data_IF_220195335121
#
_entry.id   IF_220195335121
#
_cell.length_a   1.000
_cell.length_b   1.000
_cell.length_c   1.000
_cell.angle_alpha   90.00
_cell.angle_beta   90.00
_cell.angle_gamma   90.00
#
_symmetry.space_group_name_H-M   'P 1'
#
loop_
_entity.id
_entity.type
_entity.pdbx_description
1 polymer ?
#
# COMPACT_ATOMS: atom_id res chain seq x y z
N UNK A 1 28.98 -9.85 4.37
CA UNK A 1 30.34 -9.69 3.28
C UNK A 1 29.73 -8.31 2.82
N UNK A 2 30.36 -7.59 3.48
CA UNK A 2 29.87 -5.81 3.10
C UNK A 2 31.18 -4.81 2.69
N UNK A 3 30.20 -4.69 1.39
CA UNK A 3 31.50 -3.63 -0.17
C UNK A 3 31.09 -1.91 0.34
N UNK A 4 31.77 -1.66 1.19
CA UNK A 4 32.25 -0.30 1.06
C UNK A 4 32.21 0.46 -0.16
N UNK A 5 30.97 1.58 -0.64
CA UNK A 5 31.43 2.00 -1.91
C UNK A 5 32.00 3.78 -1.18
N UNK A 6 32.88 3.79 -1.94
CA UNK A 6 33.81 5.06 -1.39
C UNK A 6 32.72 5.99 -2.60
N UNK A 7 33.24 7.24 -2.18
CA UNK A 7 32.61 8.69 -3.26
C UNK A 7 33.33 8.76 -4.46
N UNK A 8 32.94 9.46 -5.36
CA UNK A 8 33.50 10.17 -6.32
C UNK A 8 34.22 11.26 -6.30
N UNK A 9 35.58 11.49 -6.89
CA UNK A 9 36.29 12.60 -6.65
C UNK A 9 35.67 14.10 -7.46
N UNK A 10 35.86 14.93 -6.90
CA UNK A 10 35.78 16.28 -7.52
C UNK A 10 36.95 15.96 -8.45
N UNK A 11 36.46 16.20 -10.19
CA UNK A 11 37.52 16.63 -10.50
C UNK A 11 37.25 18.17 -11.38
N UNK A 12 37.75 19.21 -10.44
CA UNK A 12 37.01 20.56 -11.04
C UNK A 12 38.28 21.61 -9.92
N UNK A 13 39.51 21.17 -11.54
CA UNK A 13 40.59 22.22 -11.92
C UNK A 13 41.53 21.52 -12.85
N UNK A 14 41.39 21.92 -13.84
CA UNK A 14 42.07 21.98 -15.09
C UNK A 14 41.53 22.56 -16.20
N UNK A 15 41.19 23.73 -16.14
CA UNK A 15 40.29 24.75 -17.28
C UNK A 15 40.60 26.00 -16.93
N UNK A 16 42.23 26.26 -16.89
CA UNK A 16 42.65 28.02 -17.06
C UNK A 16 43.40 27.87 -17.60
N UNK A 17 43.73 27.64 -18.71
CA UNK A 17 45.03 27.98 -20.12
C UNK A 17 44.38 27.99 -20.88
N UNK A 18 44.17 28.86 -21.44
CA UNK A 18 44.11 29.18 -23.25
C UNK A 18 42.74 30.32 -23.47
N UNK A 19 42.97 31.43 -23.16
CA UNK A 19 42.14 32.38 -23.21
C UNK A 19 42.50 33.99 -22.86
N UNK A 20 44.00 33.78 -23.82
CA UNK A 20 44.51 35.27 -24.17
C UNK A 20 45.23 35.33 -25.30
N UNK A 21 44.91 35.36 -26.18
CA UNK A 21 45.80 36.02 -27.28
C UNK A 21 45.34 36.59 -28.72
N UNK A 22 44.26 38.06 -28.73
CA UNK A 22 43.59 38.38 -29.80
C UNK A 22 43.48 39.78 -29.27
N UNK A 23 43.73 40.67 -30.53
CA UNK A 23 44.03 41.95 -30.24
C UNK A 23 45.54 42.35 -29.82
N UNK A 24 46.18 42.70 -30.82
CA UNK A 24 46.44 43.44 -31.04
C UNK A 24 47.98 43.85 -32.44
N UNK A 25 47.07 43.79 -33.64
CA UNK A 25 48.57 43.72 -34.84
C UNK A 25 47.75 44.28 -36.01
N UNK A 26 47.01 45.40 -35.88
CA UNK A 26 46.69 46.08 -37.20
C UNK A 26 47.37 47.28 -37.24
N UNK A 27 48.23 47.98 -38.22
CA UNK A 27 48.53 48.97 -38.54
C UNK A 27 50.31 48.85 -38.15
N UNK A 28 50.92 49.66 -39.07
CA UNK A 28 52.28 49.98 -39.21
C UNK A 28 53.53 49.34 -39.70
N UNK A 29 53.13 48.22 -41.40
CA UNK A 29 54.24 48.59 -41.87
C UNK A 29 54.52 49.66 -43.16
N UNK A 30 54.36 50.28 -43.59
CA UNK A 30 54.06 51.31 -44.62
C UNK A 30 55.54 52.10 -44.59
N UNK A 31 56.57 51.34 -45.16
CA UNK A 31 57.80 52.26 -45.49
C UNK A 31 59.08 51.64 -46.27
N UNK A 32 58.47 51.87 -47.90
CA UNK A 32 59.57 52.04 -48.86
C UNK A 32 60.51 50.89 -48.55
N UNK A 33 60.08 49.88 -49.43
CA UNK A 33 61.47 48.69 -50.83
C UNK A 33 60.96 49.61 -52.11
N UNK A 34 61.59 50.62 -52.31
CA UNK A 34 61.70 50.91 -54.14
C UNK A 34 61.98 49.66 -54.46
N UNK A 35 61.28 48.82 -55.38
CA UNK A 35 61.26 48.19 -56.71
C UNK A 35 62.04 49.01 -57.89
N UNK A 36 62.68 48.66 -58.28
CA UNK A 36 63.63 49.45 -59.40
C UNK A 36 62.45 49.00 -60.59
N UNK A 37 62.17 50.30 -61.06
CA UNK A 37 61.28 49.97 -62.63
C UNK A 37 62.64 50.12 -63.76
N UNK A 38 62.19 49.02 -64.20
CA UNK A 38 63.21 48.26 -65.02
C UNK A 38 62.36 48.93 -66.58
N UNK A 39 61.23 49.53 -66.37
CA UNK A 39 60.32 49.68 -67.99
C UNK A 39 61.44 51.05 -68.43
N UNK A 40 62.50 51.65 -68.13
CA UNK A 40 63.77 52.28 -68.83
C UNK A 40 64.95 51.77 -69.25
N UNK A 41 64.94 50.57 -70.02
CA UNK A 41 65.97 50.40 -70.34
C UNK A 41 65.93 49.44 -71.61
N UNK A 42 65.57 50.67 -73.17
CA UNK A 42 65.87 50.66 -74.83
C UNK A 42 65.31 51.90 -74.79
N UNK A 43 65.59 51.86 -76.31
CA UNK A 43 65.93 53.34 -77.11
C UNK A 43 66.96 54.66 -77.19
N UNK A 44 67.75 54.32 -76.99
CA UNK A 44 68.70 55.68 -78.01
C UNK A 44 70.16 55.16 -78.00
N UNK A 45 70.05 54.22 -79.00
CA UNK A 45 71.28 53.64 -79.78
C UNK A 45 70.75 53.78 -81.65
N UNK A 46 70.52 54.93 -81.70
CA UNK A 46 70.74 55.40 -83.11
C UNK A 46 72.32 55.81 -83.57
N UNK A 47 72.72 54.80 -84.67
CA UNK A 47 73.79 54.98 -85.32
C UNK A 47 74.33 56.31 -85.86
N UNK A 48 75.65 56.18 -85.19
CA UNK A 48 76.66 57.22 -85.59
C UNK A 48 77.44 56.64 -86.80
N UNK A 49 76.14 56.30 -87.72
CA UNK A 49 77.11 56.31 -89.57
C UNK A 49 78.76 57.16 -89.52
N UNK A 50 79.33 56.48 -89.75
CA UNK A 50 80.19 56.88 -91.14
C UNK A 50 81.58 57.85 -90.55
N UNK A 51 82.98 57.20 -90.84
CA UNK A 51 83.14 56.85 -92.47
C UNK A 51 85.20 56.31 -91.65
N UNK A 52 85.31 55.35 -91.93
CA UNK A 52 86.82 54.91 -92.21
C UNK A 52 87.08 55.22 -93.64
N UNK A 53 87.69 56.24 -94.57
CA UNK A 53 88.93 56.11 -95.01
C UNK A 53 89.36 55.06 -95.57
N UNK A 54 89.30 54.18 -96.60
CA UNK A 54 90.05 53.09 -96.81
C UNK A 54 91.48 53.60 -97.33
N UNK A 55 92.64 53.75 -96.80
CA UNK A 55 94.16 53.51 -97.42
C UNK A 55 93.85 52.67 -98.29
N UNK A 56 93.94 52.44 -99.43
CA UNK A 56 94.60 51.35 -100.22
C UNK A 56 95.89 50.97 -100.26
N UNK A 57 96.57 50.04 -99.60
CA UNK A 57 97.96 49.45 -99.64
C UNK A 57 98.09 48.20 -100.47
N UNK A 58 98.70 47.92 -100.54
CA UNK A 58 98.83 46.93 -101.94
C UNK A 58 98.64 45.86 -101.75
N UNK A 59 97.71 45.11 -102.63
CA UNK A 59 97.57 43.48 -102.43
C UNK A 59 98.88 42.83 -102.01
N UNK A 60 99.45 42.33 -100.69
CA UNK A 60 100.32 41.32 -100.46
C UNK A 60 99.80 39.72 -100.33
N UNK A 61 99.15 39.43 -101.10
CA UNK A 61 98.80 38.04 -101.17
C UNK A 61 100.03 37.32 -100.23
N UNK A 62 98.62 36.41 -99.11
CA UNK A 62 99.81 35.85 -98.15
C UNK A 62 100.44 36.14 -97.01
N UNK A 63 99.71 37.17 -96.59
CA UNK A 63 99.56 37.19 -94.92
C UNK A 63 99.53 36.53 -94.09
N UNK A 64 100.76 35.59 -93.23
CA UNK A 64 100.77 34.34 -92.17
C UNK A 64 99.64 34.61 -91.32
N UNK A 65 98.71 35.91 -91.47
CA UNK A 65 97.66 35.89 -90.78
C UNK A 65 96.42 35.87 -91.18
N UNK A 66 96.20 35.67 -92.31
CA UNK A 66 94.91 35.26 -93.02
C UNK A 66 94.43 33.98 -92.70
N UNK A 67 95.03 32.90 -92.69
CA UNK A 67 94.49 32.08 -91.96
C UNK A 67 93.83 32.05 -90.40
N UNK A 68 94.20 32.59 -89.42
CA UNK A 68 94.07 33.31 -88.24
C UNK A 68 92.76 33.89 -88.35
N UNK A 69 92.40 34.89 -88.87
CA UNK A 69 92.02 35.74 -89.11
C UNK A 69 90.34 34.43 -89.73
N UNK A 70 90.28 33.87 -90.47
CA UNK A 70 89.17 33.42 -90.76
C UNK A 70 89.03 31.80 -89.81
N UNK A 71 90.04 31.57 -88.82
CA UNK A 71 89.82 30.39 -88.06
C UNK A 71 89.14 31.30 -86.70
N UNK A 72 89.13 32.79 -86.54
CA UNK A 72 88.66 33.35 -85.79
C UNK A 72 87.09 33.58 -86.24
N UNK A 73 86.95 34.07 -87.72
CA UNK A 73 85.72 33.74 -87.72
C UNK A 73 84.89 33.02 -87.77
N UNK A 74 85.45 31.57 -87.73
CA UNK A 74 84.86 30.49 -87.79
C UNK A 74 84.11 29.91 -86.41
N UNK A 75 85.04 30.47 -85.31
CA UNK A 75 85.72 30.18 -83.44
C UNK A 75 84.30 31.07 -83.55
N UNK A 76 83.66 32.38 -83.73
CA UNK A 76 83.26 33.82 -83.42
C UNK A 76 81.75 32.76 -84.17
N UNK A 77 81.70 32.17 -85.14
CA UNK A 77 80.51 31.59 -85.39
C UNK A 77 80.03 30.84 -84.57
N UNK A 78 80.40 29.79 -84.33
CA UNK A 78 80.27 28.64 -83.38
C UNK A 78 80.11 29.05 -81.75
N UNK A 79 80.71 30.13 -81.75
CA UNK A 79 80.63 31.02 -80.42
C UNK A 79 78.83 31.76 -80.18
N UNK A 80 78.96 32.30 -81.56
CA UNK A 80 77.71 32.70 -81.91
C UNK A 80 76.08 31.97 -81.27
N UNK A 81 76.25 31.08 -82.22
CA UNK A 81 75.46 29.53 -82.29
C UNK A 81 74.85 28.70 -81.20
N UNK A 82 76.34 28.68 -80.48
CA UNK A 82 76.34 28.55 -78.78
C UNK A 82 75.29 29.12 -78.00
N UNK A 83 75.83 30.46 -77.86
CA UNK A 83 74.76 31.51 -77.43
C UNK A 83 73.62 31.28 -77.98
N UNK A 84 73.39 31.59 -78.85
CA UNK A 84 71.88 31.51 -79.75
C UNK A 84 70.96 30.19 -78.93
N UNK A 85 71.75 28.78 -79.02
CA UNK A 85 71.07 27.83 -78.81
C UNK A 85 70.91 27.76 -77.03
N UNK A 86 71.99 28.62 -76.10
CA UNK A 86 72.38 28.68 -74.83
C UNK A 86 70.63 29.19 -74.38
N UNK A 87 70.24 31.05 -75.63
CA UNK A 87 69.49 31.69 -75.21
C UNK A 87 68.18 31.21 -75.39
N UNK A 88 67.62 30.46 -76.60
CA UNK A 88 66.56 29.38 -76.66
C UNK A 88 66.20 28.38 -75.39
N UNK A 89 67.38 27.98 -75.44
CA UNK A 89 67.34 26.85 -73.72
C UNK A 89 66.45 27.46 -72.64
N UNK A 90 67.12 28.61 -72.39
CA UNK A 90 66.87 29.54 -71.16
C UNK A 90 65.34 30.19 -70.96
N UNK A 91 65.04 30.48 -72.70
CA UNK A 91 64.31 30.96 -73.01
C UNK A 91 62.47 29.69 -72.55
N UNK A 92 63.34 28.73 -72.74
CA UNK A 92 62.24 27.38 -73.00
C UNK A 92 61.66 26.99 -71.53
N UNK A 93 62.95 27.06 -70.80
CA UNK A 93 63.22 26.63 -69.37
C UNK A 93 62.34 27.79 -68.56
N UNK A 94 62.40 29.04 -68.98
CA UNK A 94 62.09 30.08 -68.21
C UNK A 94 60.41 29.50 -69.04
N UNK A 95 59.75 29.78 -69.88
CA UNK A 95 58.22 29.52 -70.18
C UNK A 95 57.61 28.52 -69.35
N UNK A 96 58.38 26.87 -69.21
CA UNK A 96 58.09 26.15 -68.96
C UNK A 96 57.68 25.78 -67.63
N UNK A 97 58.86 26.93 -66.43
CA UNK A 97 58.79 27.28 -64.99
C UNK A 97 57.49 28.65 -65.46
N UNK A 98 56.79 29.52 -66.46
CA UNK A 98 55.88 30.11 -66.11
C UNK A 98 54.87 29.39 -66.26
N UNK A 99 54.36 28.42 -66.93
CA UNK A 99 53.75 27.46 -67.51
C UNK A 99 53.36 26.40 -65.93
N UNK A 100 54.20 26.08 -64.82
CA UNK A 100 53.66 25.27 -63.72
C UNK A 100 53.30 26.40 -62.88
N UNK A 101 54.48 27.46 -62.55
CA UNK A 101 53.66 28.56 -61.78
C UNK A 101 52.11 29.13 -62.31
N UNK A 102 51.93 29.01 -63.34
CA UNK A 102 50.43 29.55 -63.38
C UNK A 102 49.46 28.46 -63.15
N UNK A 103 49.91 27.49 -63.44
CA UNK A 103 49.18 25.65 -63.19
C UNK A 103 48.85 25.54 -61.48
N UNK A 104 50.04 25.84 -60.66
CA UNK A 104 49.77 25.86 -59.13
C UNK A 104 49.46 26.98 -58.85
N UNK A 105 49.48 27.64 -59.48
CA UNK A 105 48.74 29.23 -59.15
C UNK A 105 46.88 28.91 -58.81
N UNK A 106 46.83 27.93 -59.99
CA UNK A 106 45.05 27.69 -60.24
C UNK A 106 44.83 27.05 -59.01
N UNK A 107 45.74 25.77 -59.20
CA UNK A 107 45.37 24.74 -58.09
C UNK A 107 45.05 25.56 -56.71
N UNK A 108 46.14 25.98 -56.42
CA UNK A 108 45.56 26.64 -55.13
C UNK A 108 44.71 27.89 -54.75
N UNK A 109 44.33 28.72 -56.13
CA UNK A 109 43.11 29.18 -55.92
C UNK A 109 41.68 28.65 -55.86
N UNK A 110 41.80 27.36 -56.52
CA UNK A 110 40.98 25.90 -56.11
C UNK A 110 40.68 25.58 -54.81
N UNK A 111 41.81 25.33 -54.40
CA UNK A 111 42.15 24.59 -52.27
C UNK A 111 41.44 25.86 -52.16
N UNK A 112 41.59 27.08 -51.89
CA UNK A 112 41.13 28.15 -51.34
C UNK A 112 39.45 28.43 -51.04
N UNK A 113 39.02 28.80 -52.58
CA UNK A 113 38.08 28.08 -52.56
C UNK A 113 37.10 27.00 -51.69
N UNK A 114 37.44 25.87 -51.89
CA UNK A 114 37.08 24.53 -51.35
C UNK A 114 37.14 24.72 -50.02
N UNK A 115 38.50 25.14 -49.49
CA UNK A 115 38.46 25.41 -48.14
C UNK A 115 37.15 26.48 -47.36
N UNK A 116 37.24 27.29 -48.08
CA UNK A 116 35.99 28.38 -47.66
C UNK A 116 34.78 27.82 -47.59
N UNK A 117 34.66 26.94 -48.25
CA UNK A 117 33.00 25.94 -48.36
C UNK A 117 33.10 25.21 -47.16
N UNK A 118 33.90 24.53 -47.14
CA UNK A 118 34.13 23.84 -46.17
C UNK A 118 33.98 24.68 -44.73
N UNK A 119 34.96 25.62 -44.56
CA UNK A 119 34.79 26.42 -43.25
C UNK A 119 33.03 26.72 -43.21
N UNK A 120 32.35 27.44 -44.26
CA UNK A 120 30.84 27.69 -44.02
C UNK A 120 29.77 26.69 -43.61
N UNK A 121 30.40 25.26 -44.43
CA UNK A 121 29.43 24.13 -44.12
C UNK A 121 30.09 24.01 -42.86
N UNK A 122 30.96 23.77 -42.33
CA UNK A 122 31.44 23.30 -40.50
C UNK A 122 30.83 24.24 -39.88
N UNK A 123 30.84 25.66 -39.95
CA UNK A 123 30.17 26.80 -39.11
C UNK A 123 28.86 26.24 -39.05
N UNK A 124 28.56 25.99 -40.44
CA UNK A 124 26.66 26.15 -40.48
C UNK A 124 26.14 24.89 -39.36
N UNK A 125 26.91 23.82 -39.37
CA UNK A 125 26.60 22.79 -39.13
C UNK A 125 26.92 22.64 -37.44
N UNK A 126 28.02 23.28 -36.90
CA UNK A 126 28.25 23.61 -35.63
C UNK A 126 27.14 24.30 -35.06
N UNK A 127 26.65 25.68 -35.49
CA UNK A 127 25.60 26.27 -34.77
C UNK A 127 23.77 25.47 -34.80
N UNK A 128 23.76 24.79 -35.91
CA UNK A 128 22.98 23.42 -35.64
C UNK A 128 22.70 22.92 -35.06
N UNK A 129 23.57 21.87 -34.27
CA UNK A 129 24.69 20.98 -33.21
C UNK A 129 24.37 22.00 -32.14
N UNK A 130 24.68 23.17 -32.26
CA UNK A 130 24.53 23.74 -31.01
C UNK A 130 23.24 24.18 -30.40
N UNK A 131 21.91 24.30 -31.73
CA UNK A 131 20.80 24.99 -31.35
C UNK A 131 19.82 23.65 -30.82
N UNK A 132 20.05 22.65 -31.77
CA UNK A 132 19.85 20.94 -31.44
C UNK A 132 20.22 20.83 -29.43
N UNK A 133 21.45 20.78 -28.97
CA UNK A 133 21.91 20.47 -27.88
C UNK A 133 20.99 21.59 -26.95
N UNK A 134 21.00 23.00 -27.09
CA UNK A 134 19.71 23.84 -26.38
C UNK A 134 18.25 23.17 -26.16
N UNK A 135 17.91 22.66 -27.02
CA UNK A 135 16.41 22.30 -27.47
C UNK A 135 16.37 21.00 -26.42
N UNK A 136 17.32 20.24 -26.73
CA UNK A 136 18.03 18.56 -25.68
C UNK A 136 17.73 19.05 -24.30
N UNK A 137 18.74 20.16 -23.95
CA UNK A 137 18.70 20.67 -22.09
C UNK A 137 17.64 21.24 -21.86
N UNK A 138 16.28 22.10 -22.56
CA UNK A 138 15.10 22.16 -22.64
C UNK A 138 13.98 21.47 -22.28
N UNK A 139 14.31 20.49 -22.99
CA UNK A 139 13.33 19.21 -22.40
C UNK A 139 13.74 18.84 -21.85
N UNK A 140 14.65 18.11 -21.26
CA UNK A 140 15.54 17.24 -20.33
C UNK A 140 15.01 17.97 -18.86
N UNK A 141 15.14 19.47 -18.67
CA UNK A 141 14.49 20.40 -17.71
C UNK A 141 13.21 19.78 -17.31
N UNK A 142 12.21 20.09 -18.21
CA UNK A 142 11.09 19.83 -18.18
C UNK A 142 11.14 18.00 -17.46
N UNK A 143 11.57 17.46 -18.11
CA UNK A 143 11.10 15.67 -17.72
C UNK A 143 11.72 15.74 -16.25
N UNK A 144 13.15 16.43 -16.13
CA UNK A 144 12.97 16.53 -14.58
C UNK A 144 12.01 16.93 -13.10
N UNK A 145 11.62 17.81 -14.10
CA UNK A 145 10.50 18.62 -13.14
C UNK A 145 9.25 17.68 -13.15
N UNK A 146 8.90 16.97 -14.01
CA UNK A 146 7.53 16.36 -14.20
C UNK A 146 8.19 14.84 -13.09
N UNK A 147 9.43 14.47 -13.17
CA UNK A 147 9.52 13.17 -12.33
C UNK A 147 9.77 13.44 -10.85
N UNK A 148 10.32 14.66 -10.80
CA UNK A 148 9.81 15.56 -9.36
C UNK A 148 8.29 15.09 -9.31
N UNK A 149 7.59 15.81 -10.06
CA UNK A 149 5.83 16.03 -9.35
C UNK A 149 5.45 14.41 -9.59
N UNK A 150 5.76 13.67 -10.35
CA UNK A 150 5.31 12.26 -10.26
C UNK A 150 6.29 11.31 -9.00
N UNK A 151 6.94 11.60 -8.20
CA UNK A 151 7.99 10.85 -7.41
C UNK A 151 6.70 11.36 -6.21
N UNK A 152 6.54 12.89 -5.87
CA UNK A 152 5.42 13.31 -4.70
C UNK A 152 3.94 12.65 -4.98
N UNK A 153 3.96 12.24 -5.84
CA UNK A 153 2.24 11.83 -6.16
C UNK A 153 2.47 10.40 -5.71
N UNK A 154 3.64 9.49 -6.30
CA UNK A 154 3.78 8.32 -5.67
C UNK A 154 3.84 8.16 -4.34
N UNK A 155 4.78 8.68 -3.54
CA UNK A 155 4.92 9.20 -2.22
C UNK A 155 3.31 9.37 -1.20
N UNK A 156 2.34 10.12 -2.04
CA UNK A 156 1.18 10.22 -1.41
C UNK A 156 -0.19 9.26 -1.68
N UNK A 157 0.44 8.12 -2.83
CA UNK A 157 0.04 6.96 -2.75
C UNK A 157 0.27 6.04 -2.14
N UNK A 158 1.48 5.87 -1.47
CA UNK A 158 1.88 5.36 -0.87
C UNK A 158 1.46 5.11 0.80
N UNK A 159 1.42 6.85 1.14
CA UNK A 159 0.47 7.20 2.35
C UNK A 159 -0.79 6.81 2.72
N UNK A 160 -1.31 6.62 1.03
CA UNK A 160 -2.73 6.40 1.43
C UNK A 160 -3.13 4.83 1.20
N UNK A 161 -2.68 4.52 0.73
CA UNK A 161 -2.67 2.47 0.81
C UNK A 161 -1.99 2.17 2.34
N UNK A 162 -1.20 2.86 2.78
CA UNK A 162 -0.88 1.91 4.51
C UNK A 162 -1.76 2.36 5.08
N UNK A 163 -2.87 3.61 5.18
CA UNK A 163 -3.93 4.14 6.06
C UNK A 163 -4.93 3.33 5.53
N UNK A 164 -5.21 2.91 4.27
CA UNK A 164 -6.32 1.98 4.09
C UNK A 164 -6.01 0.44 4.28
N UNK A 165 -4.65 0.01 4.70
CA UNK A 165 -4.37 -1.23 4.92
C UNK A 165 -4.79 -1.65 6.62
N UNK A 166 -4.66 -0.08 7.19
CA UNK A 166 -4.80 -0.15 8.47
C UNK A 166 -5.81 -0.29 8.71
N UNK A 167 -6.74 0.56 8.21
CA UNK A 167 -8.52 0.54 8.04
C UNK A 167 -8.89 -1.02 8.24
N UNK A 168 -8.51 -1.83 7.00
CA UNK A 168 -9.08 -2.67 7.07
C UNK A 168 -8.70 -3.76 7.80
N UNK A 169 -7.70 -3.72 8.65
CA UNK A 169 -7.07 -4.32 10.04
C UNK A 169 -8.14 -4.28 11.11
N UNK A 170 -8.11 -2.96 11.08
CA UNK A 170 -9.80 -2.63 11.88
C UNK A 170 -10.87 -2.90 12.36
N UNK A 171 -10.98 -2.89 10.88
CA UNK A 171 -12.43 -3.65 10.86
C UNK A 171 -12.77 -5.53 10.77
N UNK A 172 -11.22 -5.89 10.28
CA UNK A 172 -11.37 -7.34 10.42
C UNK A 172 -11.51 -7.51 11.70
N UNK A 173 -10.71 -6.72 12.90
CA UNK A 173 -10.50 -7.08 14.24
C UNK A 173 -12.04 -7.15 14.93
N UNK A 174 -12.66 -5.98 14.19
CA UNK A 174 -14.23 -5.77 15.13
C UNK A 174 -15.12 -6.70 14.60
N UNK A 175 -15.05 -6.42 13.06
CA UNK A 175 -16.02 -8.04 12.71
C UNK A 175 -15.81 -9.58 13.45
N UNK A 176 -14.46 -9.87 13.80
CA UNK A 176 -14.47 -10.98 14.89
C UNK A 176 -14.87 -11.15 16.09
N UNK A 177 -14.61 -9.65 16.90
CA UNK A 177 -15.17 -9.43 17.99
C UNK A 177 -16.98 -9.51 18.00
N UNK A 178 -17.46 -9.36 17.18
CA UNK A 178 -19.00 -9.15 16.85
C UNK A 178 -19.13 -10.69 16.58
N UNK A 179 -18.36 -11.57 15.88
CA UNK A 179 -18.64 -12.78 15.47
C UNK A 179 -18.64 -13.72 16.37
N UNK A 180 -17.47 -13.48 17.51
CA UNK A 180 -17.45 -13.99 18.80
C UNK A 180 -18.88 -14.00 19.82
N UNK A 181 -19.22 -12.75 19.99
CA UNK A 181 -20.38 -12.00 20.54
C UNK A 181 -21.78 -12.66 20.63
N UNK A 182 -21.83 -13.07 18.76
CA UNK A 182 -22.98 -13.50 18.60
C UNK A 182 -23.20 -14.89 18.62
N UNK A 183 -22.32 -16.15 18.64
CA UNK A 183 -22.08 -16.96 18.81
C UNK A 183 -22.44 -17.29 20.21
N UNK A 184 -22.38 -16.94 21.46
CA UNK A 184 -21.99 -17.24 22.18
C UNK A 184 -23.31 -16.55 23.49
N UNK A 185 -23.92 -15.24 22.84
CA UNK A 185 -25.24 -15.41 23.90
C UNK A 185 -26.34 -15.98 23.14
N UNK A 186 -26.74 -16.03 21.75
CA UNK A 186 -27.72 -16.68 21.08
C UNK A 186 -28.00 -18.60 21.89
N UNK A 187 -27.42 -19.10 22.16
CA UNK A 187 -26.94 -20.40 21.94
C UNK A 187 -27.88 -20.99 24.02
N UNK A 188 -26.76 -20.30 24.64
CA UNK A 188 -27.12 -19.85 26.07
C UNK A 188 -28.30 -19.39 26.29
N UNK A 189 -29.01 -18.50 26.13
CA UNK A 189 -29.85 -17.64 26.27
C UNK A 189 -31.16 -18.39 25.80
N UNK A 190 -31.02 -19.13 24.54
CA UNK A 190 -32.67 -19.97 24.05
C UNK A 190 -32.66 -21.12 24.64
N UNK A 191 -31.60 -21.69 25.47
CA UNK A 191 -31.55 -22.91 26.19
C UNK A 191 -32.29 -22.21 27.55
N UNK A 192 -32.27 -21.50 27.99
CA UNK A 192 -32.84 -21.03 29.39
C UNK A 192 -34.25 -20.31 28.74
N UNK A 193 -34.38 -19.77 27.93
CA UNK A 193 -35.41 -19.50 27.89
C UNK A 193 -36.66 -20.95 27.32
N UNK A 194 -35.83 -21.64 26.93
CA UNK A 194 -37.12 -23.04 27.02
C UNK A 194 -36.88 -23.77 28.34
N UNK A 195 -36.07 -23.51 28.79
CA UNK A 195 -36.33 -24.52 30.56
C UNK A 195 -37.50 -23.25 31.18
N UNK A 196 -37.89 -22.18 31.20
CA UNK A 196 -38.70 -21.54 31.77
C UNK A 196 -39.88 -21.33 31.12
N UNK A 197 -39.81 -21.82 29.37
CA UNK A 197 -41.31 -21.81 29.16
C UNK A 197 -41.83 -23.17 29.31
N UNK A 198 -40.84 -24.20 29.79
CA UNK A 198 -41.20 -25.65 30.12
C UNK A 198 -41.75 -25.74 31.77
N UNK A 199 -41.03 -24.84 32.44
CA UNK A 199 -41.61 -24.47 33.69
C UNK A 199 -42.87 -24.19 33.92
N UNK A 200 -43.36 -22.95 33.09
CA UNK A 200 -44.30 -22.26 33.27
C UNK A 200 -45.33 -23.27 33.14
N UNK A 201 -45.15 -23.97 31.82
CA UNK A 201 -46.14 -25.07 31.57
C UNK A 201 -46.67 -26.12 32.39
N UNK A 202 -45.39 -26.34 33.24
CA UNK A 202 -45.49 -27.44 34.23
C UNK A 202 -46.38 -27.30 35.36
N UNK A 203 -46.21 -25.89 35.80
CA UNK A 203 -46.75 -25.29 36.87
C UNK A 203 -48.19 -25.29 36.59
N UNK A 204 -48.77 -24.68 35.34
CA UNK A 204 -50.01 -24.46 35.17
C UNK A 204 -50.51 -25.65 35.24
N UNK A 205 -49.93 -26.73 34.61
CA UNK A 205 -50.51 -28.01 34.57
C UNK A 205 -50.51 -29.18 36.29
N UNK A 206 -50.06 -28.27 37.14
CA UNK A 206 -49.76 -28.78 38.35
C UNK A 206 -51.13 -27.95 39.37
N UNK A 207 -51.14 -26.57 38.93
CA UNK A 207 -51.48 -25.61 40.03
C UNK A 207 -53.03 -26.39 40.42
N UNK A 208 -54.01 -27.05 39.58
CA UNK A 208 -55.00 -27.57 39.78
C UNK A 208 -54.87 -28.94 40.57
N UNK A 209 -53.71 -29.02 41.10
CA UNK A 209 -53.33 -30.21 41.94
C UNK A 209 -53.27 -30.32 43.35
N UNK A 210 -53.54 -31.18 44.44
CA UNK A 210 -52.82 -31.21 45.58
C UNK A 210 -52.44 -32.08 46.07
N UNK A 211 -51.40 -32.31 46.78
CA UNK A 211 -51.03 -33.87 47.87
C UNK A 211 -51.39 -33.66 48.91
N UNK A 212 -51.93 -34.52 49.61
CA UNK A 212 -52.45 -35.28 50.50
C UNK A 212 -51.40 -36.57 51.07
N UNK A 213 -50.83 -36.15 52.40
CA UNK A 213 -50.06 -37.57 53.12
C UNK A 213 -50.76 -37.65 54.43
N UNK A 214 -50.55 -38.80 55.08
CA UNK A 214 -51.60 -39.33 56.13
C UNK A 214 -52.25 -39.81 55.96
N UNK A 215 -53.11 -40.54 54.80
CA UNK A 215 -54.20 -41.27 54.82
C UNK A 215 -53.88 -42.39 54.64
N UNK A 216 -54.34 -43.68 55.67
CA UNK A 216 -53.55 -44.84 55.70
C UNK A 216 -53.62 -45.50 54.80
N UNK A 217 -52.77 -46.82 54.15
CA UNK A 217 -52.85 -47.29 53.16
C UNK A 217 -54.29 -48.29 53.20
N UNK A 218 -54.61 -48.64 52.30
CA UNK A 218 -55.50 -49.42 52.41
C UNK A 218 -55.56 -50.92 51.94
N UNK A 219 -55.37 -51.74 52.81
CA UNK A 219 -55.12 -53.39 52.87
C UNK A 219 -55.86 -54.30 51.85
N UNK A 220 -57.11 -53.77 51.25
CA UNK A 220 -57.75 -55.08 50.65
C UNK A 220 -57.21 -55.50 49.46
N UNK A 221 -57.62 -56.61 48.75
CA UNK A 221 -56.80 -57.91 48.01
C UNK A 221 -57.56 -56.74 46.49
N UNK A 222 -58.99 -56.16 46.18
CA UNK A 222 -59.57 -55.89 45.69
C UNK A 222 -59.17 -54.09 45.35
N UNK A 223 -58.79 -53.68 43.98
CA UNK A 223 -58.22 -52.54 43.37
C UNK A 223 -59.49 -51.90 43.50
N UNK A 224 -60.27 -52.11 43.01
CA UNK A 224 -61.54 -50.95 43.07
C UNK A 224 -61.95 -50.46 44.47
N UNK A 225 -62.23 -51.89 45.23
CA UNK A 225 -62.46 -50.88 46.66
C UNK A 225 -61.70 -50.58 47.31
N UNK A 226 -60.04 -50.72 46.93
CA UNK A 226 -59.04 -49.57 47.79
C UNK A 226 -59.26 -47.84 46.93
N UNK A 227 -59.23 -47.73 45.79
CA UNK A 227 -60.02 -46.64 45.04
C UNK A 227 -60.83 -45.91 45.57
N UNK A 228 -61.82 -46.60 45.50
CA UNK A 228 -63.67 -46.09 46.53
C UNK A 228 -63.20 -45.65 47.95
N UNK A 229 -62.27 -46.77 48.36
CA UNK A 229 -62.57 -46.51 49.96
C UNK A 229 -61.37 -44.56 49.92
N UNK A 230 -60.03 -44.80 49.43
CA UNK A 230 -59.15 -43.62 49.14
C UNK A 230 -60.38 -42.22 48.67
N UNK A 231 -61.28 -42.43 47.59
CA UNK A 231 -62.29 -41.19 47.27
C UNK A 231 -63.01 -41.00 48.49
N UNK A 232 -63.12 -42.09 49.23
CA UNK A 232 -64.48 -41.74 50.58
C UNK A 232 -63.38 -40.66 51.25
N UNK A 233 -62.24 -41.08 51.65
CA UNK A 233 -61.69 -40.92 52.75
C UNK A 233 -61.08 -39.11 52.07
N UNK A 234 -60.50 -38.98 50.72
CA UNK A 234 -60.41 -37.54 50.39
C UNK A 234 -61.94 -36.76 50.45
N UNK A 235 -62.65 -37.42 50.03
CA UNK A 235 -64.07 -36.26 49.98
C UNK A 235 -64.33 -36.45 51.08
N UNK A 236 -64.18 -37.24 52.58
CA UNK A 236 -64.37 -36.37 53.74
C UNK A 236 -63.34 -35.40 54.68
N UNK A 237 -62.31 -35.60 53.94
CA UNK A 237 -61.05 -34.33 54.33
C UNK A 237 -61.34 -33.27 53.81
N UNK A 238 -61.95 -33.52 52.71
CA UNK A 238 -62.11 -32.18 51.58
C UNK A 238 -63.25 -31.30 52.12
N UNK A 239 -64.20 -32.27 52.25
CA UNK A 239 -65.67 -31.14 52.45
C UNK A 239 -65.56 -30.69 53.87
N UNK A 240 -65.07 -31.18 55.21
CA UNK A 240 -64.63 -30.59 56.34
C UNK A 240 -64.10 -29.19 56.03
N UNK A 241 -62.80 -29.09 54.69
CA UNK A 241 -62.62 -27.79 54.79
C UNK A 241 -63.69 -26.52 54.36
N UNK A 242 -64.28 -27.15 52.64
CA UNK A 242 -65.31 -26.30 53.27
C UNK A 242 -66.44 -27.22 52.06
N UNK A 243 -67.51 -26.86 52.15
CA UNK A 243 -69.00 -27.52 51.74
C UNK A 243 -69.09 -27.03 49.99
N UNK A 244 -68.01 -25.62 49.72
CA UNK A 244 -68.03 -25.37 48.12
C UNK A 244 -67.14 -25.47 47.37
N UNK A 245 -66.59 -27.14 48.23
CA UNK A 245 -65.62 -27.57 46.98
C UNK A 245 -65.96 -28.72 45.90
N UNK A 246 -65.64 -28.84 44.62
CA UNK A 246 -66.61 -29.93 43.98
C UNK A 246 -65.56 -31.28 44.14
N UNK A 247 -66.47 -32.43 43.55
CA UNK A 247 -65.67 -33.35 43.61
C UNK A 247 -64.12 -33.32 42.82
N UNK A 248 -63.23 -34.43 43.20
CA UNK A 248 -62.05 -34.01 42.41
C UNK A 248 -62.23 -34.86 41.20
N UNK A 249 -61.77 -34.85 40.48
CA UNK A 249 -61.82 -35.51 38.63
C UNK A 249 -61.13 -36.94 38.78
N UNK A 250 -59.93 -36.70 39.48
CA UNK A 250 -58.84 -37.96 39.54
C UNK A 250 -58.43 -37.97 40.85
N UNK A 251 -58.12 -39.43 41.71
CA UNK A 251 -58.08 -39.20 43.40
C UNK A 251 -56.66 -40.90 42.65
N UNK A 252 -55.67 -40.77 43.11
CA UNK A 252 -54.39 -41.68 43.01
C UNK A 252 -53.60 -41.81 44.12
N UNK A 253 -52.96 -42.75 44.56
CA UNK A 253 -51.44 -42.64 44.97
C UNK A 253 -50.79 -42.73 44.46
N UNK A 254 -49.23 -42.11 44.67
CA UNK A 254 -48.08 -41.41 44.18
C UNK A 254 -47.22 -42.53 44.69
N UNK A 255 -46.21 -43.06 43.92
CA UNK A 255 -45.13 -44.01 44.25
C UNK A 255 -45.49 -45.34 44.61
N UNK A 256 -44.51 -46.37 45.07
CA UNK A 256 -43.95 -47.70 45.24
C UNK A 256 -44.91 -48.14 46.75
N UNK A 257 -45.82 -48.95 46.44
CA UNK A 257 -46.24 -49.38 48.27
C UNK A 257 -44.81 -49.74 49.24
N UNK A 258 -44.93 -49.42 49.99
CA UNK A 258 -43.97 -50.00 50.95
C UNK A 258 -44.69 -50.48 52.47
N UNK A 259 -44.57 -51.06 53.08
CA UNK A 259 -44.95 -51.68 54.09
C UNK A 259 -44.94 -50.71 55.44
N UNK A 260 -45.57 -50.86 56.13
CA UNK A 260 -45.18 -49.02 57.24
C UNK A 260 -45.56 -47.96 56.80
N UNK A 261 -45.56 -47.89 55.83
CA UNK A 261 -45.36 -46.31 55.21
C UNK A 261 -46.43 -45.85 54.31
N UNK A 262 -47.14 -45.02 54.64
CA UNK A 262 -48.34 -43.98 53.68
C UNK A 262 -47.45 -43.19 52.42
N UNK A 263 -48.41 -44.35 51.39
CA UNK A 263 -48.19 -42.96 50.01
C UNK A 263 -48.94 -41.76 50.52
N UNK A 264 -48.83 -40.78 49.31
CA UNK A 264 -48.71 -39.78 49.11
C UNK A 264 -50.10 -39.96 48.08
N UNK A 265 -51.27 -39.20 48.39
CA UNK A 265 -52.48 -39.20 47.51
C UNK A 265 -51.97 -37.83 46.64
N UNK A 266 -52.76 -38.03 45.03
CA UNK A 266 -52.74 -37.15 44.33
C UNK A 266 -53.97 -36.68 44.28
N UNK A 267 -54.84 -35.51 44.43
CA UNK A 267 -55.99 -34.85 44.20
C UNK A 267 -55.65 -34.16 42.98
N UNK A 268 -56.73 -34.47 41.92
CA UNK A 268 -56.76 -33.18 40.53
C UNK A 268 -58.37 -32.68 40.64
N UNK A 269 -58.66 -31.32 40.17
CA UNK A 269 -59.71 -30.83 39.64
C UNK A 269 -59.59 -30.02 38.31
N UNK A 270 -60.76 -29.57 38.22
CA UNK A 270 -60.76 -29.02 37.06
C UNK A 270 -60.15 -27.47 37.42
N UNK A 271 -60.23 -26.90 38.09
CA UNK A 271 -59.89 -25.32 38.56
C UNK A 271 -59.31 -24.74 39.31
N UNK A 272 -58.45 -24.35 39.40
CA UNK A 272 -57.39 -24.02 40.89
C UNK A 272 -57.58 -23.33 42.02
N UNK A 273 -59.26 -22.42 41.99
CA UNK A 273 -59.71 -22.15 43.16
C UNK A 273 -60.00 -23.09 44.12
N UNK A 274 -60.39 -25.04 43.62
CA UNK A 274 -60.94 -25.78 44.47
C UNK A 274 -59.10 -26.05 45.33
N UNK A 275 -58.30 -26.53 44.75
CA UNK A 275 -56.77 -26.38 45.77
C UNK A 275 -56.39 -25.01 46.25
N UNK A 276 -56.60 -23.71 46.11
CA UNK A 276 -56.37 -23.01 46.27
C UNK A 276 -57.14 -22.78 47.81
N UNK A 277 -58.35 -22.82 47.94
CA UNK A 277 -59.04 -22.45 48.98
C UNK A 277 -58.77 -23.78 50.32
N UNK A 278 -58.64 -24.95 49.65
CA UNK A 278 -57.75 -26.16 50.45
C UNK A 278 -56.71 -25.61 51.02
N UNK A 279 -55.69 -25.00 50.52
CA UNK A 279 -54.14 -24.73 51.02
C UNK A 279 -54.63 -23.60 51.79
N UNK A 280 -55.24 -23.06 51.95
CA UNK A 280 -55.58 -21.68 52.37
C UNK A 280 -55.87 -21.94 54.13
N UNK A 281 -57.20 -22.90 53.76
CA UNK A 281 -57.91 -23.25 55.21
C UNK A 281 -57.39 -24.31 55.49
N UNK A 282 -56.10 -24.83 55.37
CA UNK A 282 -55.57 -26.30 55.81
C UNK A 282 -55.49 -26.34 57.04
N UNK A 283 -55.77 -25.68 58.36
CA UNK A 283 -55.93 -25.44 59.53
C UNK A 283 -57.25 -26.46 60.13
N UNK A 284 -58.12 -26.85 59.53
CA UNK A 284 -58.89 -27.19 59.51
C UNK A 284 -58.75 -28.51 58.82
N UNK A 285 -57.95 -29.20 58.87
CA UNK A 285 -58.06 -30.59 58.19
C UNK A 285 -56.91 -31.09 59.84
N UNK A 286 -57.39 -32.61 59.99
CA UNK A 286 -56.67 -33.30 60.76
C UNK A 286 -55.26 -32.92 61.52
N UNK A 287 -54.77 -33.05 62.35
CA UNK A 287 -53.45 -33.05 62.75
C UNK A 287 -52.47 -34.06 61.98
N UNK A 288 -53.02 -35.41 61.72
CA UNK A 288 -52.14 -36.51 61.55
C UNK A 288 -52.44 -36.01 59.51
N UNK A 289 -53.02 -35.62 59.23
CA UNK A 289 -53.19 -34.98 57.67
C UNK A 289 -52.52 -33.60 57.10
N UNK A 290 -51.58 -33.79 55.94
CA UNK A 290 -51.43 -33.08 55.73
C UNK A 290 -51.38 -32.36 53.92
N UNK A 291 -51.61 -31.17 53.87
CA UNK A 291 -52.01 -30.87 52.33
C UNK A 291 -51.12 -29.96 52.04
N UNK A 292 -50.33 -30.05 50.59
CA UNK A 292 -49.17 -29.87 50.17
C UNK A 292 -50.04 -29.05 48.34
N UNK A 293 -49.26 -28.34 47.64
CA UNK A 293 -49.64 -28.23 46.46
C UNK A 293 -49.01 -29.05 46.03
N UNK A 294 -49.09 -29.52 44.41
CA UNK A 294 -48.46 -30.04 43.85
C UNK A 294 -47.34 -29.32 42.76
N UNK A 295 -45.85 -29.44 43.42
CA UNK A 295 -44.71 -28.79 42.73
C UNK A 295 -44.08 -29.08 42.16
N UNK A 296 -43.62 -28.92 41.12
CA UNK A 296 -42.44 -28.80 40.19
C UNK A 296 -41.11 -28.95 40.77
N UNK A 297 -40.64 -29.89 40.17
CA UNK A 297 -38.83 -30.13 40.56
C UNK A 297 -38.27 -29.04 40.59
N UNK A 298 -38.21 -28.05 39.76
CA UNK A 298 -37.60 -26.85 40.10
C UNK A 298 -38.28 -25.88 41.61
N UNK A 299 -39.57 -25.68 41.56
CA UNK A 299 -39.85 -25.63 42.60
C UNK A 299 -39.94 -26.03 44.23
N UNK A 300 -39.64 -27.55 44.08
CA UNK A 300 -39.40 -28.40 45.26
C UNK A 300 -37.85 -28.43 45.63
N UNK A 301 -36.46 -28.22 44.66
CA UNK A 301 -35.05 -27.90 44.76
C UNK A 301 -35.42 -26.54 45.33
N UNK A 302 -35.74 -25.43 44.57
CA UNK A 302 -35.69 -24.21 45.60
C UNK A 302 -36.13 -23.95 46.79
N UNK A 303 -37.31 -24.83 46.96
CA UNK A 303 -38.22 -24.82 48.21
C UNK A 303 -36.74 -25.56 49.59
N UNK A 304 -36.17 -26.49 48.94
CA UNK A 304 -35.54 -27.19 50.06
C UNK A 304 -33.85 -26.81 50.09
N UNK A 305 -33.67 -25.46 48.78
CA UNK A 305 -32.53 -24.77 49.44
C UNK A 305 -32.76 -23.60 49.82
N UNK A 306 -33.92 -23.85 50.04
CA UNK A 306 -34.40 -21.95 51.00
C UNK A 306 -34.65 -22.77 52.46
N UNK A 307 -35.29 -23.91 52.74
CA UNK A 307 -35.15 -24.88 54.08
C UNK A 307 -33.58 -24.90 54.51
N UNK A 308 -32.61 -25.14 53.76
CA UNK A 308 -31.48 -26.11 54.14
C UNK A 308 -30.80 -24.42 54.24
N UNK A 309 -30.65 -23.39 54.08
CA UNK A 309 -30.77 -21.76 54.21
C UNK A 309 -31.33 -21.30 55.46
N UNK A 310 -32.30 -21.50 55.70
CA UNK A 310 -32.82 -21.47 57.04
C UNK A 310 -31.97 -21.89 57.92
N UNK A 311 -31.76 -23.43 57.93
CA UNK A 311 -31.49 -24.03 59.00
C UNK A 311 -30.12 -23.78 59.22
N UNK A 312 -29.70 -23.15 58.19
CA UNK A 312 -27.86 -22.21 58.60
C UNK A 312 -28.00 -21.43 59.19
N UNK A 313 -28.76 -20.38 59.00
CA UNK A 313 -28.76 -19.06 59.64
C UNK A 313 -29.82 -19.24 60.60
N UNK A 314 -30.28 -20.36 61.55
CA UNK A 314 -30.88 -20.68 62.56
C UNK A 314 -29.47 -21.38 63.87
N UNK A 315 -28.79 -21.86 62.92
CA UNK A 315 -27.29 -23.03 63.59
C UNK A 315 -26.37 -21.51 63.75
N UNK A 316 -26.54 -20.64 63.13
CA UNK A 316 -25.99 -19.35 63.25
C UNK A 316 -26.29 -18.67 64.11
N UNK A 317 -27.23 -18.77 64.86
CA UNK A 317 -27.47 -17.71 65.77
C UNK A 317 -28.88 -16.96 65.36
N UNK A 318 -29.12 -16.81 64.42
CA UNK A 318 -30.64 -15.83 64.04
C UNK A 318 -32.24 -17.18 64.09
N UNK A 319 -32.92 -16.78 65.50
CA UNK A 319 -33.77 -17.37 65.75
C UNK A 319 -35.27 -16.89 65.69
N UNK A 320 -35.20 -15.59 64.46
CA UNK A 320 -36.45 -15.07 64.69
C UNK A 320 -36.57 -15.47 63.08
N UNK A 321 -35.90 -16.44 62.79
CA UNK A 321 -36.59 -16.43 61.17
C UNK A 321 -37.67 -17.18 60.36
N UNK A 322 -38.39 -17.07 59.32
CA UNK A 322 -39.68 -18.13 59.37
C UNK A 322 -39.63 -18.05 57.34
N UNK A 323 -39.89 -19.22 57.06
CA UNK A 323 -40.88 -18.97 55.47
C UNK A 323 -41.65 -19.05 55.17
N UNK A 324 -41.89 -17.62 54.50
CA UNK A 324 -43.54 -16.68 54.04
C UNK A 324 -43.42 -17.14 52.72
N UNK A 325 -44.65 -17.64 52.07
CA UNK A 325 -44.40 -17.37 50.56
C UNK A 325 -44.75 -15.36 50.17
N UNK A 326 -44.52 -14.81 49.75
CA UNK A 326 -44.80 -13.50 48.79
C UNK A 326 -44.86 -13.57 47.55
N UNK A 327 -46.05 -13.24 47.23
CA UNK A 327 -46.04 -12.80 45.70
C UNK A 327 -46.18 -14.54 45.37
N UNK A 328 -46.27 -16.03 45.68
CA UNK A 328 -45.84 -17.11 45.51
C UNK A 328 -44.98 -17.36 45.01
N UNK A 329 -43.29 -17.04 46.03
CA UNK A 329 -42.67 -17.27 46.24
C UNK A 329 -41.60 -17.16 47.71
N UNK A 330 -41.21 -18.78 47.84
CA UNK A 330 -40.67 -18.53 49.54
C UNK A 330 -39.68 -17.79 49.59
N UNK A 331 -39.86 -16.99 50.49
CA UNK A 331 -39.01 -16.18 51.62
C UNK A 331 -38.41 -16.29 52.51
N UNK A 332 -37.57 -16.06 53.42
CA UNK A 332 -37.30 -16.30 54.37
C UNK A 332 -37.13 -14.87 54.76
N UNK A 333 -38.10 -14.70 56.25
CA UNK A 333 -38.69 -13.04 56.26
C UNK A 333 -38.34 -13.32 58.04
N UNK A 334 -38.15 -12.40 58.87
CA UNK A 334 -37.96 -12.08 60.61
C UNK A 334 -39.56 -12.36 60.69
N UNK A 335 -39.76 -13.43 61.84
CA UNK A 335 -40.79 -13.40 62.58
C UNK A 335 -41.40 -11.83 63.55
N UNK A 336 -42.05 -10.92 62.90
CA UNK A 336 -42.48 -10.19 63.71
C UNK A 336 -43.01 -10.68 65.08
N UNK A 337 -42.69 -9.80 66.08
CA UNK A 337 -43.10 -10.23 67.39
C UNK A 337 -44.47 -10.41 67.62
N UNK A 338 -45.28 -10.94 67.96
CA UNK A 338 -46.93 -10.83 67.82
C UNK A 338 -47.12 -10.25 69.52
N UNK A 339 -47.45 -8.76 69.76
CA UNK A 339 -47.34 -8.10 70.62
C UNK A 339 -48.39 -8.52 71.32
N UNK A 340 -49.11 -9.71 72.42
CA UNK A 340 -50.27 -10.01 73.19
C UNK A 340 -50.68 -8.60 73.76
N UNK A 341 -51.61 -8.31 72.77
CA UNK A 341 -52.23 -6.98 74.05
C UNK A 341 -52.72 -8.07 75.05
N UNK A 342 -52.54 -8.12 76.19
CA UNK A 342 -53.44 -8.72 77.25
C UNK A 342 -54.34 -7.39 77.56
N UNK A 343 -56.03 -7.15 77.11
CA UNK A 343 -56.66 -6.95 77.88
C UNK A 343 -58.29 -7.87 78.26
#
# INVERSE_FOLDING_TARGET
MSVRRSPPETAASSLEHLTKCSKATTEYLAETRSQPDLSKLNEELSEAQITYRKRKQPFVTECACSDEVKLMRNDLSRITSLLENYTSQNTQIINRMNETIISVKNEMTELKVSHEQIKSLVTSNAADISAQIQDIKSTTAIIASDHGNMKSQISQIEIKVTNSEDKIKMLETDYRKLKLSTQTTQTSQLSANEQIIREVQDRKKRENNIIIVGIPEQTSIDTQERILRDESDVLNITSKVSATIPKPNKIFRIGKYKAGSTRRIKVCYDAPESPMLLLRNKEKIPENIKIYSDQTPAQHKYFLAIKEELRQRAESGESDLTIKYINGVPTIIKQASKNFNDQ
#
